data_IF_964682745021
#
_entry.id   IF_964682745021
#
_cell.length_a   1.000
_cell.length_b   1.000
_cell.length_c   1.000
_cell.angle_alpha   90.00
_cell.angle_beta   90.00
_cell.angle_gamma   90.00
#
_symmetry.space_group_name_H-M   'P 1'
#
loop_
_entity.id
_entity.type
_entity.pdbx_description
1 polymer ?
#
# COMPACT_ATOMS: atom_id res chain seq x y z
N UNK A 1 -13.40 -6.32 -8.44
CA UNK A 1 -12.63 -6.61 -7.61
C UNK A 1 -11.64 -5.55 -7.01
N UNK A 2 -11.81 -5.00 -6.19
CA UNK A 2 -10.51 -3.52 -5.92
C UNK A 2 -9.80 -4.25 -4.84
N UNK A 3 -8.41 -4.33 -5.69
CA UNK A 3 -7.40 -4.57 -4.66
C UNK A 3 -6.37 -3.19 -5.06
N UNK A 4 -6.13 -3.04 -3.85
CA UNK A 4 -5.12 -2.04 -3.23
C UNK A 4 -3.76 -2.68 -3.20
N UNK A 5 -2.38 -1.99 -3.51
CA UNK A 5 -1.12 -1.99 -3.15
C UNK A 5 -0.86 -0.95 -2.64
N UNK A 6 -0.12 -1.99 -1.29
CA UNK A 6 0.21 -0.84 -0.68
C UNK A 6 1.62 -0.79 0.15
N UNK A 7 2.40 0.51 0.57
CA UNK A 7 3.58 0.67 1.61
C UNK A 7 3.38 1.43 2.76
N UNK A 8 4.66 1.23 3.68
CA UNK A 8 4.81 2.74 4.17
C UNK A 8 5.98 2.43 4.35
N UNK A 9 6.01 4.25 3.67
CA UNK A 9 7.65 4.32 3.09
C UNK A 9 8.58 5.29 4.08
N UNK A 10 9.81 5.21 3.96
CA UNK A 10 10.15 5.87 4.80
C UNK A 10 9.67 8.05 5.13
N UNK A 11 9.67 8.35 3.65
CA UNK A 11 8.98 9.32 3.01
C UNK A 11 8.35 9.91 2.18
N UNK A 12 7.42 10.59 1.78
CA UNK A 12 6.20 10.93 0.42
C UNK A 12 6.94 10.89 -0.88
N UNK A 13 7.93 11.07 -0.80
CA UNK A 13 9.13 11.34 -2.43
C UNK A 13 9.58 9.89 -2.23
N UNK A 14 9.66 9.09 -1.94
CA UNK A 14 10.15 7.52 -2.12
C UNK A 14 8.65 6.85 -2.83
N UNK A 15 8.70 6.66 -3.86
CA UNK A 15 7.65 5.76 -4.44
C UNK A 15 8.24 4.44 -4.28
N UNK A 16 7.32 3.27 -3.84
CA UNK A 16 8.03 1.83 -4.39
C UNK A 16 7.64 1.34 -6.04
N UNK A 17 8.69 1.10 -6.27
CA UNK A 17 8.73 0.34 -7.25
C UNK A 17 8.43 -0.82 -7.54
N UNK A 18 8.28 -1.88 -6.57
CA UNK A 18 7.81 -2.98 -6.56
C UNK A 18 6.59 -3.10 -6.62
N UNK A 19 5.65 -1.84 -6.37
CA UNK A 19 4.39 -1.61 -6.61
C UNK A 19 3.78 -1.25 -7.89
N UNK A 20 4.52 -0.76 -8.36
CA UNK A 20 4.71 0.05 -9.70
C UNK A 20 5.06 -1.43 -10.79
N UNK A 21 5.86 -2.25 -10.74
CA UNK A 21 6.17 -2.92 -11.21
C UNK A 21 5.40 -4.34 -11.43
N UNK A 22 4.40 -4.55 -9.93
CA UNK A 22 3.04 -5.55 -9.82
C UNK A 22 1.94 -4.92 -10.58
N UNK A 23 1.84 -3.60 -10.67
CA UNK A 23 0.76 -2.78 -11.00
C UNK A 23 0.68 -3.13 -12.77
N UNK A 24 1.92 -2.45 -13.09
CA UNK A 24 2.29 -2.66 -14.80
C UNK A 24 2.14 -4.32 -15.41
N UNK A 25 2.60 -4.85 -14.30
CA UNK A 25 2.33 -6.56 -14.37
C UNK A 25 1.08 -7.21 -14.44
N UNK A 26 -0.04 -6.49 -13.69
CA UNK A 26 -1.54 -7.00 -13.87
C UNK A 26 -2.24 -6.29 -14.63
N UNK A 27 -1.50 -5.01 -15.04
CA UNK A 27 -2.44 -4.49 -16.48
C UNK A 27 -1.94 -5.11 -17.71
N UNK A 28 -0.77 -5.74 -17.46
CA UNK A 28 -0.19 -6.61 -19.05
C UNK A 28 -1.12 -7.74 -19.30
N UNK A 29 -1.94 -7.80 -17.72
CA UNK A 29 -2.73 -9.35 -17.92
C UNK A 29 -4.28 -9.18 -17.43
N UNK A 30 -4.73 -8.19 -17.32
CA UNK A 30 -5.96 -7.39 -17.62
C UNK A 30 -6.42 -7.35 -16.14
N UNK A 31 -5.40 -7.21 -15.20
CA UNK A 31 -5.81 -7.28 -13.86
C UNK A 31 -5.53 -5.95 -13.34
N UNK A 32 -6.64 -5.01 -12.69
CA UNK A 32 -6.49 -3.49 -11.95
C UNK A 32 -5.89 -3.75 -10.92
N UNK A 33 -4.64 -2.68 -10.46
CA UNK A 33 -4.18 -2.91 -9.11
C UNK A 33 -4.29 -1.21 -8.85
N UNK A 34 -4.70 -0.69 -7.75
CA UNK A 34 -4.50 0.88 -7.15
C UNK A 34 -2.96 0.77 -6.15
N UNK A 35 -2.68 1.79 -6.07
CA UNK A 35 -1.77 1.72 -5.14
C UNK A 35 -2.08 2.98 -4.13
N UNK A 36 -1.57 2.87 -3.47
CA UNK A 36 -1.87 3.56 -2.00
C UNK A 36 -0.32 3.60 -1.30
N UNK A 37 -0.48 5.01 -1.29
CA UNK A 37 1.18 4.80 -0.38
C UNK A 37 1.54 5.22 0.96
N UNK A 38 1.57 5.32 1.49
CA UNK A 38 1.54 5.95 3.03
C UNK A 38 2.93 6.03 3.47
N UNK A 39 2.91 6.65 4.90
CA UNK A 39 4.76 6.43 5.29
C UNK A 39 4.55 6.17 6.92
N UNK A 40 5.92 6.08 7.58
CA UNK A 40 5.72 5.61 8.65
C UNK A 40 5.55 6.41 10.19
N UNK A 41 5.45 7.88 9.23
CA UNK A 41 5.26 8.78 10.18
C UNK A 41 4.02 9.35 10.04
N UNK A 42 3.01 8.40 9.54
CA UNK A 42 1.93 8.67 9.47
C UNK A 42 0.91 8.39 10.83
N UNK A 43 0.43 8.69 11.67
CA UNK A 43 -0.83 8.15 12.00
C UNK A 43 -1.37 6.89 11.84
N UNK A 44 -1.82 6.06 12.78
CA UNK A 44 -2.19 4.57 12.32
C UNK A 44 -3.35 5.07 11.87
N UNK A 45 -4.34 5.66 13.11
CA UNK A 45 -5.24 6.08 12.86
C UNK A 45 -6.11 6.95 11.88
N UNK A 46 -5.02 7.61 10.74
CA UNK A 46 -4.96 8.35 9.58
C UNK A 46 -5.01 7.47 8.29
N UNK A 47 -4.27 6.32 8.61
CA UNK A 47 -4.25 5.42 7.66
C UNK A 47 -5.24 4.69 7.40
N UNK A 48 -5.83 4.01 8.79
CA UNK A 48 -6.68 3.27 9.20
C UNK A 48 -7.88 3.72 8.26
N UNK A 49 -8.56 4.99 8.53
CA UNK A 49 -9.61 5.96 8.16
C UNK A 49 -9.28 5.49 6.57
N UNK A 50 -8.40 6.42 5.87
CA UNK A 50 -8.30 6.14 4.44
C UNK A 50 -8.12 4.68 3.58
N UNK A 51 -7.47 3.75 4.18
CA UNK A 51 -7.97 1.98 3.93
C UNK A 51 -9.57 2.02 4.02
N UNK A 52 -10.30 2.52 4.93
CA UNK A 52 -11.40 1.80 5.15
C UNK A 52 -12.75 2.82 4.45
N UNK A 53 -12.20 3.82 4.03
CA UNK A 53 -13.37 4.07 3.28
C UNK A 53 -12.88 3.75 1.78
N UNK A 54 -12.34 3.23 1.49
CA UNK A 54 -12.16 2.57 0.13
C UNK A 54 -12.81 1.30 -0.80
N UNK A 55 -13.46 1.01 0.55
CA UNK A 55 -14.36 -0.07 0.20
C UNK A 55 -13.57 -1.39 -0.74
N UNK A 56 -12.23 -1.50 0.00
CA UNK A 56 -11.47 -2.64 -0.77
C UNK A 56 -11.42 -4.34 -0.23
N UNK A 57 -11.69 -4.88 -1.34
CA UNK A 57 -11.84 -6.17 -1.35
C UNK A 57 -10.40 -6.94 -1.05
N UNK A 58 -9.25 -6.40 -1.50
CA UNK A 58 -7.96 -7.13 -1.04
C UNK A 58 -6.96 -6.14 -1.04
N UNK A 59 -6.43 -5.94 -0.03
CA UNK A 59 -5.02 -5.43 0.52
C UNK A 59 -3.76 -5.59 0.76
N UNK A 60 -2.68 -5.57 -0.15
CA UNK A 60 -1.57 -6.24 -0.02
C UNK A 60 -0.69 -4.91 0.10
N UNK A 61 0.19 -5.43 1.23
CA UNK A 61 1.38 -4.51 1.92
C UNK A 61 2.85 -4.60 1.23
N UNK A 62 3.61 -3.85 0.84
CA UNK A 62 5.13 -4.39 0.92
C UNK A 62 5.40 -3.91 2.07
N UNK A 63 6.00 -4.89 2.09
CA UNK A 63 6.62 -4.93 4.06
C UNK A 63 8.22 -4.55 3.27
N UNK A 64 9.15 -4.04 4.21
CA UNK A 64 10.38 -3.45 4.74
C UNK A 64 11.11 -4.32 5.66
N UNK A 65 12.32 -4.34 5.77
CA UNK A 65 12.68 -4.96 7.30
C UNK A 65 12.09 -3.42 8.20
N UNK A 66 12.30 -2.35 7.69
CA UNK A 66 12.59 -0.98 8.40
C UNK A 66 10.88 -0.46 8.94
N UNK A 67 9.77 -0.84 8.27
CA UNK A 67 8.89 -0.90 8.31
C UNK A 67 7.63 -1.82 8.94
N UNK A 68 8.28 -3.15 9.26
CA UNK A 68 7.73 -4.48 9.71
C UNK A 68 6.24 -3.85 10.87
N UNK A 69 7.15 -3.43 11.75
CA UNK A 69 6.12 -3.42 12.94
C UNK A 69 5.55 -1.93 13.13
N UNK A 70 5.86 -1.41 12.09
CA UNK A 70 4.11 0.03 11.58
C UNK A 70 3.60 -0.97 10.94
N UNK A 71 4.01 -1.59 10.01
CA UNK A 71 3.06 -2.01 8.96
C UNK A 71 1.76 -3.07 9.79
N UNK A 72 2.39 -3.51 11.17
CA UNK A 72 1.74 -4.76 11.91
C UNK A 72 0.59 -3.98 13.19
N UNK A 73 1.14 -2.22 13.19
CA UNK A 73 -0.01 -1.98 13.76
C UNK A 73 -1.40 -1.42 12.77
N UNK A 74 -0.84 -1.43 11.54
CA UNK A 74 -2.21 -1.41 10.32
C UNK A 74 -2.75 -2.58 10.07
N UNK A 75 -2.50 -3.80 10.46
CA UNK A 75 -3.20 -4.92 10.07
C UNK A 75 -3.10 -6.36 11.02
#
# INVERSE_FOLDING_TARGET
MNVVLSTLNSKFIHSSLALRYLKAYGQAHGQAYDIVEYTINMPVLHILSDITERNIDVLGFACYIWNIEMTLHVV
#
